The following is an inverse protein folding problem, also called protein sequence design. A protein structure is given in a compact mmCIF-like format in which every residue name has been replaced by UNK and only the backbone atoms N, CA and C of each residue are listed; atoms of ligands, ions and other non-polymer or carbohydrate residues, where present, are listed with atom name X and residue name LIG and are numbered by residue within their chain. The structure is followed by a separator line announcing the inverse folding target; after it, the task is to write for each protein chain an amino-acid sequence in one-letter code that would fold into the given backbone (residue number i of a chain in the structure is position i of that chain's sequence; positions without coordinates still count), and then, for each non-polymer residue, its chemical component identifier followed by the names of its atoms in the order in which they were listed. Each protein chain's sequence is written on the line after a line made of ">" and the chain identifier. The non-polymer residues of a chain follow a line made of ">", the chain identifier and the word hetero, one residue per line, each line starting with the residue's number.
data_IF_266017194215
#
_entry.id   IF_266017194215
#
_cell.length_a   1.000
_cell.length_b   1.000
_cell.length_c   1.000
_cell.angle_alpha   90.00
_cell.angle_beta   90.00
_cell.angle_gamma   90.00
#
_symmetry.space_group_name_H-M   'P 1'
#
loop_
_entity.id
_entity.type
_entity.pdbx_description
1 polymer ?
#
# COMPACT_ATOMS: atom_id res chain seq x y z
N UNK A 1 40.18 -8.13 -4.05
CA UNK A 1 38.51 -7.71 -3.71
C UNK A 1 38.71 -7.27 -1.97
N UNK A 2 37.65 -5.95 -2.45
CA UNK A 2 37.70 -5.11 -1.21
C UNK A 2 36.36 -5.90 -0.10
N UNK A 3 36.41 -6.10 1.21
CA UNK A 3 35.27 -6.10 1.93
C UNK A 3 33.93 -5.78 1.75
N UNK A 4 33.61 -4.67 0.78
CA UNK A 4 32.25 -4.27 0.38
C UNK A 4 31.79 -5.40 -0.78
N UNK A 5 32.31 -5.78 -1.75
CA UNK A 5 32.33 -6.36 -2.71
C UNK A 5 31.96 -8.30 -2.33
N UNK A 6 32.63 -8.45 -1.47
CA UNK A 6 32.31 -9.90 -0.89
C UNK A 6 30.81 -9.55 0.15
N UNK A 7 30.26 -8.24 0.51
CA UNK A 7 29.44 -8.34 1.09
C UNK A 7 27.93 -8.21 0.07
N UNK A 8 28.43 -7.51 -1.05
CA UNK A 8 27.44 -7.53 -2.01
C UNK A 8 27.07 -8.50 -2.35
N UNK A 9 28.10 -9.76 -2.68
CA UNK A 9 28.12 -11.05 -3.07
C UNK A 9 26.80 -11.91 -2.48
N UNK A 10 27.19 -11.90 -0.95
CA UNK A 10 26.46 -12.50 0.23
C UNK A 10 24.59 -12.07 0.22
N UNK A 11 24.81 -10.98 -0.16
CA UNK A 11 23.38 -9.97 -0.30
C UNK A 11 22.46 -10.46 -1.42
N UNK A 12 23.72 -10.97 -2.77
CA UNK A 12 23.04 -11.00 -3.70
C UNK A 12 22.51 -12.77 -3.61
N UNK A 13 23.18 -13.42 -3.21
CA UNK A 13 23.24 -15.23 -3.29
C UNK A 13 21.75 -14.59 -2.08
N UNK A 14 21.50 -14.16 -0.83
CA UNK A 14 20.52 -14.18 0.17
C UNK A 14 18.96 -13.53 -0.54
N UNK A 15 19.61 -12.36 -1.20
CA UNK A 15 17.98 -11.94 -2.09
C UNK A 15 17.48 -12.97 -2.63
N UNK A 16 18.36 -13.97 -3.93
CA UNK A 16 17.62 -15.50 -4.11
C UNK A 16 16.96 -16.27 -3.17
N UNK A 17 17.44 -16.44 -2.01
CA UNK A 17 16.86 -17.37 -1.13
C UNK A 17 15.70 -16.70 -0.20
N UNK A 18 15.49 -15.42 0.06
CA UNK A 18 14.35 -14.67 0.71
C UNK A 18 14.32 -13.16 0.39
N UNK A 19 13.08 -13.21 -0.68
CA UNK A 19 13.08 -11.56 -1.11
C UNK A 19 12.37 -10.74 -0.40
N UNK A 20 11.39 -11.18 1.08
CA UNK A 20 10.88 -10.69 2.19
C UNK A 20 12.26 -10.07 2.68
N UNK A 21 13.04 -11.25 3.34
CA UNK A 21 14.08 -10.41 4.42
C UNK A 21 15.19 -9.48 3.57
N UNK A 22 14.59 -9.58 1.93
CA UNK A 22 16.05 -9.23 1.78
C UNK A 22 15.88 -7.47 1.47
N UNK A 23 14.42 -6.85 1.73
CA UNK A 23 14.46 -5.76 1.62
C UNK A 23 14.31 -4.63 2.48
N UNK A 24 14.45 -5.94 3.68
CA UNK A 24 15.13 -5.33 4.85
C UNK A 24 16.40 -4.73 5.03
N UNK A 25 17.90 -5.81 4.28
CA UNK A 25 19.07 -5.75 4.31
C UNK A 25 19.14 -4.47 3.12
N UNK A 26 18.59 -4.60 2.44
CA UNK A 26 18.82 -3.11 1.52
C UNK A 26 18.21 -1.89 1.84
N UNK A 27 17.37 -1.62 3.05
CA UNK A 27 16.67 -0.72 3.54
C UNK A 27 17.58 -0.05 4.67
N UNK A 28 19.07 -0.96 5.42
CA UNK A 28 20.30 -0.25 5.96
C UNK A 28 21.05 -0.62 5.47
N UNK A 29 21.16 -0.33 3.84
CA UNK A 29 22.31 0.27 3.13
C UNK A 29 22.15 1.31 2.89
N UNK A 30 23.11 2.20 2.19
CA UNK A 30 23.15 3.41 1.27
C UNK A 30 22.49 3.12 0.20
N UNK A 31 21.02 4.32 -0.17
CA UNK A 31 20.77 4.04 -1.77
C UNK A 31 21.31 3.89 -2.47
N UNK A 32 22.24 4.65 -2.91
CA UNK A 32 23.46 4.43 -3.97
C UNK A 32 24.41 2.90 -3.45
N UNK A 33 24.20 1.67 -2.81
CA UNK A 33 24.90 0.56 -2.69
C UNK A 33 23.96 -0.29 -3.03
N UNK A 34 22.69 -0.20 -2.37
CA UNK A 34 21.23 -0.32 -2.73
C UNK A 34 21.18 -0.37 -4.16
N UNK A 35 21.03 0.52 -4.38
CA UNK A 35 20.81 0.69 -6.61
C UNK A 35 21.79 -0.08 -6.87
N UNK A 36 23.10 -0.16 -6.63
CA UNK A 36 24.28 -1.09 -6.72
C UNK A 36 23.81 -2.67 -6.94
N UNK A 37 23.31 -2.92 -5.52
CA UNK A 37 22.95 -4.22 -5.31
C UNK A 37 21.66 -4.92 -6.28
N UNK A 38 20.86 -3.78 -7.02
CA UNK A 38 19.57 -3.93 -7.73
C UNK A 38 20.11 -4.01 -9.23
N UNK A 39 21.10 -3.06 -9.44
CA UNK A 39 21.66 -3.72 -10.72
C UNK A 39 22.13 -5.01 -11.37
N UNK A 40 22.76 -5.38 -10.61
CA UNK A 40 22.97 -6.61 -10.44
C UNK A 40 22.21 -8.24 -10.09
N UNK A 41 20.77 -7.63 -10.32
CA UNK A 41 20.10 -8.85 -10.24
C UNK A 41 19.34 -8.93 -11.25
N UNK A 42 18.42 -9.78 -11.96
CA UNK A 42 17.16 -10.41 -12.83
C UNK A 42 16.07 -8.97 -12.44
N UNK A 43 15.77 -8.77 -13.59
CA UNK A 43 14.52 -7.36 -13.42
C UNK A 43 13.53 -8.05 -12.60
N UNK A 44 12.93 -8.90 -12.54
CA UNK A 44 11.91 -9.43 -11.64
C UNK A 44 12.48 -10.08 -10.66
N UNK A 45 13.67 -10.23 -10.30
CA UNK A 45 13.99 -10.57 -8.45
C UNK A 45 14.20 -8.98 -8.04
N UNK A 46 14.72 -8.19 -8.87
CA UNK A 46 14.79 -6.71 -8.53
C UNK A 46 13.54 -6.11 -7.87
N UNK A 47 12.29 -6.62 -8.54
CA UNK A 47 11.16 -6.07 -8.55
C UNK A 47 10.59 -6.36 -7.58
N UNK A 48 10.63 -7.56 -7.09
CA UNK A 48 10.29 -8.61 -5.95
C UNK A 48 11.10 -7.83 -4.92
N UNK A 49 12.16 -7.47 -4.77
CA UNK A 49 12.96 -6.47 -3.70
C UNK A 49 12.28 -5.52 -3.07
N UNK A 50 12.56 -4.51 -4.37
CA UNK A 50 11.56 -3.19 -4.65
C UNK A 50 9.97 -3.39 -3.92
N UNK A 51 8.98 -4.51 -4.58
CA UNK A 51 7.56 -4.24 -3.78
C UNK A 51 7.76 -4.53 -2.50
N UNK A 52 8.96 -4.89 -1.47
CA UNK A 52 8.96 -5.37 -0.06
C UNK A 52 9.53 -4.06 0.72
N UNK A 53 9.86 -2.97 -0.14
CA UNK A 53 10.87 -1.88 0.32
C UNK A 53 9.76 -0.98 0.93
N UNK A 54 10.16 0.00 1.34
CA UNK A 54 9.36 1.17 2.04
C UNK A 54 9.48 1.84 0.57
N UNK A 55 7.84 2.43 0.04
CA UNK A 55 7.85 3.32 -1.00
C UNK A 55 8.78 4.51 -0.83
N UNK A 56 9.51 5.01 0.30
CA UNK A 56 10.29 6.37 0.45
C UNK A 56 11.68 5.34 -0.23
N UNK A 57 12.39 4.62 0.59
CA UNK A 57 13.26 3.82 0.39
C UNK A 57 13.44 3.42 -0.94
N UNK A 58 12.95 2.55 -1.74
CA UNK A 58 12.21 2.41 -2.66
C UNK A 58 12.71 3.78 -3.66
N UNK A 59 12.27 4.44 -3.82
CA UNK A 59 11.95 5.89 -4.53
C UNK A 59 13.49 6.41 -4.39
N UNK A 60 14.36 6.35 -2.68
CA UNK A 60 15.52 6.67 -3.07
C UNK A 60 16.26 6.03 -3.82
N UNK A 61 16.37 4.46 -3.68
CA UNK A 61 17.20 4.04 -4.41
C UNK A 61 17.07 3.85 -6.06
N UNK A 62 16.08 4.20 -6.58
CA UNK A 62 15.60 4.30 -7.99
C UNK A 62 16.30 5.27 -8.43
N UNK A 63 15.88 6.29 -7.53
CA UNK A 63 16.68 7.63 -8.09
C UNK A 63 18.51 7.68 -8.44
N UNK A 64 18.88 6.74 -7.63
CA UNK A 64 20.19 6.42 -7.98
C UNK A 64 20.35 5.44 -9.57
N UNK A 65 19.57 4.76 -9.67
CA UNK A 65 19.64 4.06 -11.22
C UNK A 65 19.42 4.89 -12.31
N UNK A 66 19.88 4.41 -13.07
CA UNK A 66 19.28 4.99 -14.59
C UNK A 66 18.02 4.72 -15.18
N UNK A 67 17.10 5.95 -15.71
CA UNK A 67 15.58 5.96 -15.89
C UNK A 67 15.16 4.36 -16.35
N UNK A 68 15.80 3.81 -17.71
CA UNK A 68 15.83 3.06 -18.07
C UNK A 68 15.44 1.29 -17.42
N UNK A 69 17.11 1.48 -16.61
CA UNK A 69 16.74 0.48 -15.50
C UNK A 69 15.67 0.62 -14.22
N UNK A 70 15.21 1.70 -13.82
CA UNK A 70 14.44 1.91 -13.01
C UNK A 70 13.05 1.48 -13.58
N UNK A 71 12.73 1.68 -14.89
CA UNK A 71 11.42 1.33 -15.54
C UNK A 71 11.25 -0.17 -15.82
N UNK A 72 12.28 -1.18 -16.36
CA UNK A 72 12.51 -2.15 -16.38
C UNK A 72 12.33 -3.09 -14.93
N UNK A 73 12.83 -2.42 -13.90
CA UNK A 73 12.04 -2.62 -12.10
C UNK A 73 10.73 -2.58 -12.00
N UNK A 74 10.05 -1.54 -12.20
CA UNK A 74 8.91 -0.75 -12.00
C UNK A 74 7.97 -1.73 -12.89
N UNK A 75 8.20 -2.13 -14.33
CA UNK A 75 7.51 -2.88 -14.93
C UNK A 75 6.61 -4.12 -14.48
N UNK A 76 8.19 -4.54 -13.63
CA UNK A 76 7.71 -6.04 -13.11
C UNK A 76 7.44 -5.96 -11.51
N UNK A 77 7.15 -4.69 -11.17
CA UNK A 77 6.29 -4.31 -9.91
C UNK A 77 5.03 -4.25 -9.70
N UNK A 78 4.07 -4.83 -9.23
CA UNK A 78 2.93 -4.47 -8.42
C UNK A 78 2.80 -2.89 -8.98
N UNK A 79 1.45 -2.87 -9.59
CA UNK A 79 0.78 -1.61 -9.85
C UNK A 79 1.07 -0.06 -9.02
N UNK A 80 -0.06 -0.85 -7.65
CA UNK A 80 0.01 -0.49 -6.46
C UNK A 80 1.32 0.28 -5.79
N UNK A 81 2.07 -0.79 -5.51
CA UNK A 81 3.33 -0.13 -4.94
C UNK A 81 4.24 0.49 -5.90
N UNK A 82 4.34 0.42 -6.92
CA UNK A 82 5.01 1.70 -8.04
C UNK A 82 3.95 2.92 -8.05
N UNK A 83 2.84 2.52 -7.48
CA UNK A 83 2.34 4.49 -7.55
C UNK A 83 2.69 4.90 -6.40
N UNK A 84 2.54 4.51 -5.48
CA UNK A 84 3.11 4.96 -4.15
C UNK A 84 4.65 5.39 -4.04
N UNK A 85 5.05 4.53 -4.66
CA UNK A 85 6.88 4.87 -5.23
C UNK A 85 6.77 6.27 -6.17
N UNK A 86 6.27 6.54 -6.72
CA UNK A 86 5.99 7.38 -7.73
C UNK A 86 5.68 8.62 -7.18
N UNK A 87 5.06 8.92 -5.91
CA UNK A 87 4.91 9.82 -5.02
C UNK A 87 5.78 10.75 -4.49
N UNK A 88 6.98 9.86 -4.11
CA UNK A 88 8.15 9.79 -3.35
C UNK A 88 9.33 10.08 -4.64
N UNK A 89 9.16 9.85 -5.84
CA UNK A 89 10.21 10.08 -7.02
C UNK A 89 10.30 11.93 -7.37
N UNK A 90 11.15 11.99 -7.00
CA UNK A 90 11.86 13.47 -7.44
C UNK A 90 10.88 14.13 -9.10
N UNK A 91 10.39 14.76 -8.72
CA UNK A 91 9.45 15.12 -9.98
C UNK A 91 10.25 15.43 -11.52
N UNK A 92 11.08 15.32 -12.04
CA UNK A 92 12.34 15.36 -12.65
C UNK A 92 12.73 13.83 -13.22
N UNK A 93 12.69 12.78 -11.87
CA UNK A 93 12.98 11.56 -12.55
C UNK A 93 11.75 10.77 -12.68
N UNK A 94 10.34 11.29 -12.36
CA UNK A 94 9.62 10.52 -12.54
C UNK A 94 8.87 10.59 -13.95
N UNK A 95 9.16 12.27 -14.47
CA UNK A 95 9.38 12.56 -15.93
C UNK A 95 9.71 12.04 -16.72
N UNK A 96 11.04 11.27 -16.60
CA UNK A 96 11.96 10.79 -17.08
C UNK A 96 11.73 9.41 -17.05
N UNK A 97 11.00 8.41 -15.95
CA UNK A 97 10.12 6.77 -16.36
C UNK A 97 9.71 7.36 -17.21
N UNK A 98 8.53 7.81 -16.43
CA UNK A 98 6.96 7.90 -17.02
C UNK A 98 6.69 7.27 -18.56
N UNK A 99 7.72 7.93 -19.36
CA UNK A 99 7.54 7.48 -21.22
C UNK A 99 8.70 6.32 -21.24
N UNK A 100 9.08 5.80 -20.56
CA UNK A 100 9.64 4.54 -20.56
C UNK A 100 8.97 2.95 -19.90
N UNK A 101 7.29 3.43 -19.68
CA UNK A 101 6.59 2.62 -18.58
C UNK A 101 6.01 2.30 -19.65
N UNK A 102 4.44 1.19 -20.38
CA UNK A 102 4.13 0.68 -21.18
C UNK A 102 2.89 1.82 -20.86
N UNK A 103 2.00 2.13 -22.11
CA UNK A 103 0.86 3.04 -22.57
C UNK A 103 -0.26 2.55 -21.21
N UNK A 104 -0.31 1.33 -21.45
CA UNK A 104 -1.36 0.73 -20.51
C UNK A 104 -1.34 1.07 -18.98
N UNK A 105 -0.17 0.71 -18.41
CA UNK A 105 0.58 0.80 -16.87
C UNK A 105 0.66 2.22 -16.66
N UNK A 106 1.22 3.05 -17.32
CA UNK A 106 0.80 4.75 -17.01
C UNK A 106 -0.09 5.16 -16.84
N UNK A 107 -1.36 4.51 -17.87
CA UNK A 107 -2.95 5.21 -17.74
C UNK A 107 -3.60 4.98 -16.58
N UNK A 108 -3.31 3.44 -15.70
CA UNK A 108 -3.60 2.97 -15.38
C UNK A 108 -3.08 3.73 -13.51
N UNK A 109 -2.15 3.61 -13.60
CA UNK A 109 -1.09 4.48 -12.84
C UNK A 109 -1.60 5.88 -12.28
N UNK A 110 -1.58 6.34 -13.37
CA UNK A 110 -2.61 8.01 -13.39
C UNK A 110 -3.72 8.19 -12.64
N UNK A 111 -4.62 7.15 -12.85
CA UNK A 111 -5.69 6.73 -12.79
C UNK A 111 -5.84 7.22 -11.26
N UNK A 112 -4.88 5.98 -10.85
CA UNK A 112 -4.64 5.41 -9.27
C UNK A 112 -4.41 6.72 -8.48
N UNK A 113 -3.40 6.77 -8.99
CA UNK A 113 -2.70 8.37 -8.53
C UNK A 113 -3.20 9.54 -7.84
N UNK A 114 -4.69 9.42 -9.08
CA UNK A 114 -5.50 10.68 -8.41
C UNK A 114 -6.45 10.58 -7.53
N UNK A 115 -7.32 9.19 -7.07
CA UNK A 115 -7.73 8.74 -5.74
C UNK A 115 -7.33 8.94 -4.62
N UNK A 116 -7.84 9.52 -3.37
CA UNK A 116 -7.38 9.67 -1.99
C UNK A 116 -6.87 8.59 -1.31
N UNK A 117 -5.90 9.12 -0.69
CA UNK A 117 -4.82 7.43 0.32
C UNK A 117 -6.09 6.57 0.52
N UNK A 118 -7.12 7.00 1.37
CA UNK A 118 -7.73 6.10 1.95
C UNK A 118 -8.55 5.28 1.32
N UNK A 119 -8.77 5.58 0.28
CA UNK A 119 -10.30 5.24 -0.63
C UNK A 119 -10.07 4.01 -1.27
N UNK A 120 -11.36 3.48 -1.68
CA UNK A 120 -11.22 2.08 -2.49
C UNK A 120 -10.50 2.56 -3.52
N UNK A 121 -10.70 3.63 -4.70
CA UNK A 121 -9.84 3.78 -6.13
C UNK A 121 -8.22 3.35 -5.82
N UNK A 122 -7.80 3.96 -4.60
CA UNK A 122 -6.62 3.61 -4.33
C UNK A 122 -6.37 2.07 -3.55
N UNK A 123 -7.37 1.30 -3.11
CA UNK A 123 -7.10 0.12 -2.93
C UNK A 123 -7.77 -0.79 -3.89
N UNK A 124 -8.18 -0.52 -5.28
CA UNK A 124 -8.51 -1.73 -5.99
C UNK A 124 -7.53 -1.65 -7.14
N UNK A 125 -7.74 -3.13 -7.14
CA UNK A 125 -6.75 -3.87 -8.02
C UNK A 125 -7.59 -3.81 -9.83
N UNK A 126 -7.08 -3.19 -10.73
CA UNK A 126 -7.31 -3.17 -11.99
C UNK A 126 -7.39 -4.38 -13.05
N UNK A 127 -6.85 -5.91 -12.00
CA UNK A 127 -7.00 -7.41 -12.57
C UNK A 127 -8.04 -7.91 -12.59
N UNK A 128 -9.58 -7.95 -12.61
CA UNK A 128 -10.58 -8.54 -12.34
C UNK A 128 -11.04 -9.55 -13.87
N UNK A 129 -12.04 -10.51 -13.66
CA UNK A 129 -12.51 -10.99 -14.40
C UNK A 129 -14.29 -10.61 -14.62
N UNK A 130 -14.13 -9.87 -16.22
CA UNK A 130 -14.94 -9.73 -16.48
C UNK A 130 -15.96 -10.42 -18.20
N UNK A 131 -16.85 -10.78 -17.82
CA UNK A 131 -17.44 -11.63 -19.17
C UNK A 131 -18.50 -10.76 -19.52
N UNK A 132 -18.79 -10.83 -21.19
CA UNK A 132 -19.95 -10.62 -21.92
C UNK A 132 -21.28 -11.07 -21.75
N UNK A 133 -22.40 -10.67 -21.49
CA UNK A 133 -23.29 -10.70 -20.84
C UNK A 133 -24.13 -12.04 -21.66
N UNK A 134 -23.93 -11.95 -23.48
CA UNK A 134 -24.32 -12.82 -24.55
C UNK A 134 -23.63 -14.00 -24.47
N UNK A 135 -22.13 -14.29 -23.42
CA UNK A 135 -21.03 -15.38 -23.58
C UNK A 135 -21.61 -16.33 -22.93
N UNK A 136 -21.41 -17.75 -23.48
CA UNK A 136 -22.45 -18.88 -23.60
C UNK A 136 -20.77 -19.26 -22.19
N UNK A 137 -21.80 -20.26 -21.01
CA UNK A 137 -21.12 -20.33 -20.07
C UNK A 137 -20.07 -21.69 -20.29
N UNK A 138 -20.49 -22.47 -21.54
CA UNK A 138 -19.38 -23.01 -21.69
C UNK A 138 -17.72 -22.72 -21.97
N UNK A 139 -17.85 -21.21 -22.91
CA UNK A 139 -16.84 -20.71 -22.96
C UNK A 139 -16.33 -19.65 -22.09
N UNK A 140 -17.02 -19.24 -20.84
CA UNK A 140 -16.77 -18.65 -19.47
C UNK A 140 -15.71 -19.86 -19.27
N UNK A 141 -16.20 -21.29 -18.65
CA UNK A 141 -15.81 -22.29 -18.01
C UNK A 141 -14.13 -22.65 -18.71
N UNK A 142 -14.03 -22.57 -19.93
CA UNK A 142 -12.91 -22.73 -20.82
C UNK A 142 -11.80 -22.04 -20.60
N UNK A 143 -12.39 -20.61 -20.52
CA UNK A 143 -11.76 -19.78 -20.35
C UNK A 143 -10.46 -19.67 -18.61
N UNK A 144 -11.61 -19.89 -17.85
CA UNK A 144 -11.50 -20.13 -16.24
C UNK A 144 -10.25 -20.84 -15.74
N UNK A 145 -10.48 -22.29 -17.08
CA UNK A 145 -9.66 -23.42 -17.05
C UNK A 145 -8.25 -23.10 -17.37
N UNK A 146 -8.26 -22.39 -18.70
CA UNK A 146 -7.30 -21.53 -19.19
C UNK A 146 -5.96 -20.48 -18.17
N UNK A 147 -6.75 -19.78 -17.66
CA UNK A 147 -6.66 -18.74 -16.40
C UNK A 147 -5.52 -19.53 -15.55
N UNK A 148 -6.76 -20.62 -14.39
CA UNK A 148 -6.15 -21.20 -13.17
C UNK A 148 -4.93 -22.18 -13.18
N UNK A 149 -4.76 -22.24 -14.99
CA UNK A 149 -3.42 -23.02 -15.24
C UNK A 149 -2.16 -22.25 -15.24
N UNK A 150 -2.41 -20.97 -15.36
CA UNK A 150 -1.68 -19.34 -15.20
C UNK A 150 -1.60 -19.07 -14.04
N UNK A 151 -2.09 -19.72 -12.58
CA UNK A 151 -2.09 -19.32 -11.70
C UNK A 151 -2.63 -17.78 -11.06
N UNK A 152 -3.38 -17.88 -11.70
CA UNK A 152 -4.12 -16.22 -11.58
C UNK A 152 -4.91 -16.68 -10.79
N UNK A 153 -5.74 -16.38 -9.55
CA UNK A 153 -6.28 -16.15 -8.29
C UNK A 153 -7.25 -15.15 -9.03
N UNK A 154 -8.45 -16.08 -9.02
CA UNK A 154 -9.87 -15.45 -9.50
C UNK A 154 -11.03 -15.74 -8.31
N UNK A 155 -11.37 -14.56 -7.74
CA UNK A 155 -12.46 -14.94 -6.96
C UNK A 155 -13.18 -14.66 -7.32
N UNK A 156 -13.31 -13.70 -8.09
CA UNK A 156 -15.10 -13.17 -8.45
C UNK A 156 -14.92 -12.67 -9.90
N UNK A 157 -15.88 -13.41 -10.92
CA UNK A 157 -16.13 -13.63 -11.80
C UNK A 157 -17.47 -12.45 -12.55
N UNK A 158 -17.41 -10.83 -12.78
CA UNK A 158 -18.12 -10.27 -13.25
C UNK A 158 -18.75 -10.15 -14.92
N UNK A 159 -20.07 -9.54 -14.76
CA UNK A 159 -20.81 -9.88 -15.96
C UNK A 159 -20.77 -8.54 -16.16
N UNK A 160 -19.97 -7.97 -17.24
CA UNK A 160 -20.20 -6.64 -17.86
C UNK A 160 -21.55 -5.86 -19.47
N UNK A 161 -22.27 -5.18 -19.25
CA UNK A 161 -23.05 -4.81 -20.66
C UNK A 161 -21.92 -3.87 -21.75
N UNK A 162 -22.34 -3.50 -22.29
CA UNK A 162 -21.98 -2.26 -23.03
C UNK A 162 -21.17 -1.21 -22.26
N UNK A 163 -20.14 -1.06 -23.11
CA UNK A 163 -19.22 0.32 -22.35
C UNK A 163 -18.12 -0.34 -20.40
N UNK A 164 -18.54 -1.57 -20.39
CA UNK A 164 -18.17 -2.26 -19.01
C UNK A 164 -19.15 -1.98 -18.29
N UNK A 165 -20.48 -1.43 -18.36
CA UNK A 165 -21.38 -1.40 -17.49
C UNK A 165 -21.66 -2.64 -16.10
N UNK A 166 -21.38 -2.81 -14.89
CA UNK A 166 -21.64 -4.12 -14.51
C UNK A 166 -23.17 -4.05 -14.16
N UNK A 167 -22.97 -5.27 -14.65
CA UNK A 167 -24.47 -6.33 -14.88
C UNK A 167 -24.91 -7.22 -13.84
N UNK A 168 -24.15 -8.04 -13.32
CA UNK A 168 -23.98 -8.79 -12.62
C UNK A 168 -23.01 -9.40 -12.21
N UNK A 169 -22.47 -10.75 -11.10
CA UNK A 169 -21.75 -11.26 -10.69
C UNK A 169 -22.03 -12.85 -10.70
N UNK A 170 -21.31 -13.93 -11.52
CA UNK A 170 -21.03 -15.60 -11.65
C UNK A 170 -20.67 -15.83 -10.32
N UNK A 171 -21.67 -16.60 -9.57
CA UNK A 171 -21.03 -18.18 -8.27
C UNK A 171 -20.55 -18.79 -9.44
N UNK A 172 -19.49 -19.26 -9.28
CA UNK A 172 -19.04 -20.93 -9.56
C UNK A 172 -19.52 -21.89 -9.26
N UNK A 173 -20.36 -21.81 -8.25
CA UNK A 173 -21.20 -23.47 -8.13
C UNK A 173 -22.65 -23.10 -9.34
N UNK A 174 -22.74 -22.40 -9.52
CA UNK A 174 -24.35 -21.68 -10.45
C UNK A 174 -23.99 -21.67 -11.62
N UNK A 175 -22.12 -22.11 -12.31
CA UNK A 175 -21.79 -21.82 -13.59
C UNK A 175 -21.37 -23.18 -13.56
N UNK A 176 -20.95 -24.24 -12.51
CA UNK A 176 -20.90 -25.54 -13.21
C UNK A 176 -22.47 -26.29 -13.66
N UNK A 177 -23.38 -25.65 -12.27
CA UNK A 177 -24.95 -26.24 -12.94
C UNK A 177 -25.43 -26.18 -13.79
N UNK A 178 -25.19 -25.04 -14.41
CA UNK A 178 -25.67 -24.22 -15.50
C UNK A 178 -25.58 -25.05 -16.75
N UNK A 179 -26.38 -25.18 -17.86
CA UNK A 179 -26.42 -25.40 -19.08
C UNK A 179 -25.21 -24.83 -19.93
N UNK A 180 -24.88 -25.70 -20.43
CA UNK A 180 -23.28 -25.18 -21.30
C UNK A 180 -23.38 -24.32 -22.53
N UNK A 181 -24.72 -24.19 -23.07
CA UNK A 181 -25.02 -23.40 -24.20
C UNK A 181 -26.16 -22.25 -23.54
N UNK A 182 -26.50 -22.19 -22.55
CA UNK A 182 -26.80 -20.93 -21.97
C UNK A 182 -26.29 -19.85 -21.76
N UNK A 183 -26.83 -18.64 -22.09
CA UNK A 183 -25.86 -17.13 -22.15
C UNK A 183 -25.72 -17.01 -19.96
N UNK A 184 -24.67 -16.35 -19.99
CA UNK A 184 -24.03 -15.80 -18.53
C UNK A 184 -25.28 -15.01 -17.85
N UNK A 185 -25.81 -14.42 -18.73
CA UNK A 185 -27.02 -13.11 -18.38
C UNK A 185 -27.96 -14.13 -17.54
N UNK A 186 -28.40 -15.09 -18.09
CA UNK A 186 -29.16 -16.28 -17.63
C UNK A 186 -28.99 -16.55 -16.29
N UNK A 187 -27.95 -16.91 -15.62
CA UNK A 187 -27.22 -17.98 -14.40
C UNK A 187 -26.73 -16.55 -13.38
N UNK A 188 -26.49 -15.13 -13.96
CA UNK A 188 -25.93 -14.01 -13.59
C UNK A 188 -26.81 -13.98 -11.81
N UNK A 189 -25.95 -13.38 -10.60
CA UNK A 189 -26.68 -12.62 -9.63
C UNK A 189 -26.85 -11.49 -9.95
N UNK A 190 -27.75 -10.76 -10.10
CA UNK A 190 -28.12 -9.14 -10.15
C UNK A 190 -27.76 -8.33 -9.42
N UNK A 191 -28.06 -8.55 -8.63
CA UNK A 191 -28.16 -7.76 -7.23
C UNK A 191 -26.31 -7.64 -6.83
N UNK A 192 -25.94 -7.24 -7.59
CA UNK A 192 -24.21 -6.59 -7.18
C UNK A 192 -23.83 -5.79 -5.97
N UNK A 193 -23.59 -6.26 -5.03
CA UNK A 193 -23.39 -4.78 -4.23
C UNK A 193 -21.70 -4.13 -4.73
N UNK A 194 -21.72 -2.78 -5.02
CA UNK A 194 -20.88 -1.95 -5.96
C UNK A 194 -20.36 -0.79 -4.66
N UNK A 195 -19.08 -0.36 -4.73
CA UNK A 195 -18.55 0.49 -4.21
C UNK A 195 -18.07 1.51 -5.27
N UNK A 196 -18.08 3.31 -4.93
CA UNK A 196 -17.55 4.24 -5.44
C UNK A 196 -16.00 4.52 -5.47
N UNK A 197 -15.12 5.15 -6.43
CA UNK A 197 -13.78 4.54 -5.99
C UNK A 197 -13.35 5.65 -5.10
N UNK A 198 -14.59 6.72 -4.41
CA UNK A 198 -14.29 7.08 -3.44
C UNK A 198 -15.01 7.08 -1.59
N UNK A 199 -15.35 5.82 -2.05
CA UNK A 199 -15.58 5.52 -1.15
C UNK A 199 -14.48 4.95 0.39
N UNK A 200 -14.87 5.42 1.44
CA UNK A 200 -13.37 5.70 2.52
C UNK A 200 -13.15 3.98 2.92
N UNK A 201 -11.93 3.84 3.57
CA UNK A 201 -11.38 2.39 4.10
C UNK A 201 -12.88 1.96 5.20
N UNK A 202 -12.62 3.20 6.14
CA UNK A 202 -13.63 2.68 7.58
C UNK A 202 -15.23 1.82 7.04
N UNK A 203 -15.37 2.84 5.58
CA UNK A 203 -17.31 2.24 5.01
C UNK A 203 -16.93 0.86 4.46
N UNK A 204 -16.01 0.48 3.61
CA UNK A 204 -15.22 -1.05 3.12
C UNK A 204 -15.03 -2.05 4.34
N UNK A 205 -14.02 -1.67 5.17
CA UNK A 205 -14.29 -2.04 6.50
C UNK A 205 -15.35 -2.98 7.20
N UNK A 206 -16.27 -1.94 7.23
CA UNK A 206 -17.54 -2.36 7.73
C UNK A 206 -18.15 -3.23 7.03
N UNK A 207 -18.47 -2.92 5.53
CA UNK A 207 -19.31 -3.61 4.68
C UNK A 207 -18.35 -4.74 4.67
N UNK A 208 -17.21 -4.96 4.42
CA UNK A 208 -16.73 -7.00 4.33
C UNK A 208 -16.82 -7.14 5.96
N UNK A 209 -16.81 -6.70 7.01
CA UNK A 209 -16.65 -7.20 8.37
C UNK A 209 -18.40 -7.74 8.71
N UNK A 210 -19.51 -7.09 7.66
CA UNK A 210 -20.93 -7.63 7.79
C UNK A 210 -21.45 -8.36 7.03
N UNK A 211 -20.37 -8.66 5.50
CA UNK A 211 -21.26 -9.51 4.72
C UNK A 211 -19.97 -10.60 4.11
N UNK A 212 -18.58 -10.70 4.72
CA UNK A 212 -17.80 -11.65 4.63
C UNK A 212 -17.70 -11.60 3.40
N UNK A 213 -17.76 -10.97 2.12
CA UNK A 213 -17.42 -10.40 0.71
C UNK A 213 -15.72 -10.67 0.89
N UNK A 214 -15.26 -11.19 -0.20
CA UNK A 214 -13.92 -11.66 -0.47
C UNK A 214 -13.29 -10.40 -1.09
N UNK A 215 -13.84 -9.90 -2.29
CA UNK A 215 -13.91 -8.68 -2.98
C UNK A 215 -15.55 -7.90 -3.02
N UNK A 216 -15.23 -6.72 -3.70
CA UNK A 216 -16.12 -5.96 -3.70
C UNK A 216 -16.16 -5.13 -5.16
N UNK A 217 -16.35 -5.29 -6.33
CA UNK A 217 -16.09 -4.08 -7.46
C UNK A 217 -16.70 -3.08 -7.30
N UNK A 218 -15.57 -1.97 -7.78
CA UNK A 218 -15.30 -0.35 -7.45
C UNK A 218 -16.36 0.26 -8.71
N UNK A 219 -16.55 1.01 -9.41
CA UNK A 219 -17.09 1.25 -10.30
C UNK A 219 -17.80 2.99 -10.13
N UNK A 220 -17.48 3.32 -11.37
CA UNK A 220 -17.56 5.09 -11.21
C UNK A 220 -18.54 5.59 -11.62
N UNK A 221 -19.05 6.40 -11.84
CA UNK A 221 -20.50 7.50 -11.93
C UNK A 221 -21.05 7.08 -13.06
N UNK A 222 -20.63 6.35 -14.28
CA UNK A 222 -21.67 5.75 -15.12
C UNK A 222 -21.63 4.53 -14.80
N UNK A 223 -21.85 3.88 -13.81
CA UNK A 223 -21.64 2.83 -13.21
C UNK A 223 -20.71 1.31 -13.96
N UNK A 224 -19.47 1.45 -14.86
CA UNK A 224 -18.78 1.30 -15.37
C UNK A 224 -17.57 0.34 -14.20
N UNK A 225 -17.54 -0.74 -14.28
CA UNK A 225 -16.59 -1.39 -13.46
C UNK A 225 -15.25 -0.73 -13.82
N UNK A 226 -14.04 -0.75 -13.07
CA UNK A 226 -13.14 0.21 -13.33
C UNK A 226 -12.18 -0.54 -12.35
N UNK A 227 -12.16 -1.62 -11.50
CA UNK A 227 -11.53 -2.41 -10.01
C UNK A 227 -12.29 -3.05 -9.48
N UNK A 228 -11.71 -3.61 -8.25
CA UNK A 228 -12.12 -4.83 -7.16
C UNK A 228 -11.47 -4.47 -6.22
N UNK A 229 -11.91 -3.72 -5.28
CA UNK A 229 -11.62 -3.86 -3.58
C UNK A 229 -10.94 -5.70 -3.08
N UNK A 230 -10.35 -6.14 -2.90
CA UNK A 230 -10.12 -7.49 -2.01
C UNK A 230 -10.19 -7.08 -0.59
N UNK A 231 -10.06 -8.58 0.48
CA UNK A 231 -9.92 -8.25 1.72
C UNK A 231 -8.78 -8.24 2.21
N UNK A 232 -8.16 -8.93 1.21
CA UNK A 232 -6.04 -8.82 1.84
C UNK A 232 -5.92 -7.01 1.72
N UNK A 233 -6.43 -6.78 0.64
CA UNK A 233 -6.00 -5.25 0.60
C UNK A 233 -6.46 -4.24 1.71
N UNK A 234 -7.87 -4.60 2.23
CA UNK A 234 -8.31 -3.87 3.66
C UNK A 234 -7.40 -4.13 4.56
N UNK A 235 -6.98 -5.23 5.04
CA UNK A 235 -6.26 -5.73 6.15
C UNK A 235 -5.03 -5.33 5.74
N UNK A 236 -4.23 -5.22 5.30
CA UNK A 236 -3.31 -4.39 4.73
C UNK A 236 -3.36 -3.02 5.23
N UNK A 237 -4.42 -2.44 4.54
CA UNK A 237 -4.44 -0.74 4.62
C UNK A 237 -4.66 -0.64 6.15
N UNK A 238 -5.21 -1.72 6.71
CA UNK A 238 -5.96 -1.12 8.26
C UNK A 238 -4.59 -1.64 9.11
N UNK A 239 -3.70 -2.33 9.25
CA UNK A 239 -2.85 -2.27 9.41
C UNK A 239 -1.74 -1.37 9.30
N UNK A 240 -1.60 -0.96 8.11
CA UNK A 240 -0.91 0.06 8.48
C UNK A 240 -1.24 1.57 8.84
N UNK A 241 -2.54 1.69 8.72
CA UNK A 241 -3.19 3.09 9.31
C UNK A 241 -3.46 2.78 10.82
N UNK A 242 -3.43 1.62 10.73
CA UNK A 242 -3.12 1.48 12.88
C UNK A 242 -2.04 1.88 13.22
N UNK A 243 -1.12 1.45 12.38
CA UNK A 243 0.63 1.74 12.46
C UNK A 243 0.21 3.16 12.46
N UNK A 244 0.22 3.79 11.61
CA UNK A 244 0.34 5.08 11.42
C UNK A 244 -0.36 6.01 12.14
N UNK A 245 -1.75 5.89 12.94
CA UNK A 245 -2.09 6.63 14.06
C UNK A 245 -1.16 6.16 15.55
N UNK A 246 -0.69 4.85 15.43
CA UNK A 246 -0.21 4.27 16.66
C UNK A 246 1.54 5.42 17.01
N UNK A 247 2.24 5.32 15.77
CA UNK A 247 3.04 5.79 15.10
C UNK A 247 2.95 7.55 15.70
N UNK A 248 1.97 8.44 15.06
CA UNK A 248 1.44 9.63 14.84
C UNK A 248 1.05 10.22 16.92
N UNK A 249 0.56 8.99 17.45
CA UNK A 249 0.09 9.62 18.63
C UNK A 249 1.20 9.99 19.59
N UNK A 250 2.54 8.87 19.26
CA UNK A 250 3.81 9.45 19.90
C UNK A 250 4.82 10.23 19.25
N UNK A 251 4.18 11.14 17.92
CA UNK A 251 4.82 12.42 17.37
C UNK A 251 5.78 11.74 16.54
N UNK A 252 5.97 10.45 16.30
CA UNK A 252 6.56 9.53 14.85
C UNK A 252 5.97 10.22 14.16
N UNK A 253 6.50 9.88 12.78
CA UNK A 253 6.28 10.34 11.07
C UNK A 253 5.54 8.63 10.56
N UNK A 254 4.56 8.99 9.97
CA UNK A 254 3.84 7.39 9.47
C UNK A 254 4.74 7.05 8.20
N UNK A 255 5.76 7.36 7.76
CA UNK A 255 6.68 6.86 7.28
C UNK A 255 8.23 6.43 7.90
N UNK A 256 8.14 6.39 9.25
CA UNK A 256 9.19 5.77 10.41
C UNK A 256 9.27 4.19 10.32
N UNK A 257 10.16 3.84 10.12
CA UNK A 257 10.20 2.39 10.21
C UNK A 257 11.39 1.59 10.86
N UNK A 258 11.71 0.83 11.57
CA UNK A 258 12.75 0.19 12.40
C UNK A 258 13.96 0.22 12.04
N UNK A 259 14.21 0.53 10.81
CA UNK A 259 15.65 0.31 10.13
C UNK A 259 16.08 2.26 10.03
N UNK A 260 15.07 2.93 9.72
CA UNK A 260 14.99 4.43 9.30
C UNK A 260 16.29 5.10 9.77
N UNK A 261 17.06 5.87 8.86
CA UNK A 261 18.10 6.22 9.41
C UNK A 261 18.01 7.38 10.54
N UNK A 262 18.91 7.46 11.72
CA UNK A 262 18.54 8.16 12.85
C UNK A 262 18.39 9.83 12.80
N UNK A 263 18.99 10.24 11.90
CA UNK A 263 18.47 11.89 11.56
C UNK A 263 17.46 11.57 10.89
N UNK A 264 16.88 10.95 10.19
CA UNK A 264 15.59 10.78 9.28
C UNK A 264 14.59 11.45 10.84
N UNK A 265 14.87 9.79 11.54
CA UNK A 265 13.83 10.21 12.81
C UNK A 265 13.72 11.56 13.68
N UNK A 266 15.12 11.86 13.98
CA UNK A 266 15.17 13.12 14.76
C UNK A 266 14.58 14.29 14.40
N UNK A 267 14.41 14.52 12.58
CA UNK A 267 14.05 15.46 11.84
C UNK A 267 12.41 15.72 12.22
N UNK A 268 11.57 14.35 12.43
CA UNK A 268 10.63 14.37 11.95
C UNK A 268 9.71 13.93 13.87
N UNK A 269 10.22 13.90 14.48
CA UNK A 269 10.36 13.78 15.87
C UNK A 269 10.00 15.15 16.51
N UNK A 270 11.11 16.00 16.39
CA UNK A 270 11.82 17.12 16.79
C UNK A 270 10.47 18.23 16.65
N UNK A 271 9.27 18.24 15.59
CA UNK A 271 8.38 19.32 15.91
C UNK A 271 7.05 19.02 17.14
N UNK A 272 6.95 17.81 17.40
CA UNK A 272 6.32 17.11 18.27
C UNK A 272 7.22 17.45 19.62
N UNK A 273 8.44 16.74 19.65
CA UNK A 273 9.16 17.66 21.15
C UNK A 273 9.70 19.08 21.24
N UNK A 274 9.18 19.74 20.60
CA UNK A 274 9.65 21.43 20.10
C UNK A 274 8.08 21.12 21.50
N UNK A 275 6.69 21.23 21.07
CA UNK A 275 5.76 21.30 21.14
C UNK A 275 5.85 20.60 22.72
N UNK A 276 5.91 19.77 23.36
CA UNK A 276 5.94 18.88 24.02
C UNK A 276 7.08 19.62 25.03
N UNK A 277 8.16 20.39 24.77
CA UNK A 277 8.84 20.92 25.82
C UNK A 277 8.68 22.36 26.40
N UNK A 278 7.88 23.24 25.34
CA UNK A 278 6.86 24.56 25.36
C UNK A 278 6.18 24.20 26.67
N UNK A 279 5.30 23.14 26.35
CA UNK A 279 4.38 22.84 27.34
C UNK A 279 4.79 22.44 28.78
N UNK A 280 6.21 21.97 28.47
CA UNK A 280 7.02 21.80 29.89
C UNK A 280 7.63 23.14 30.54
N UNK A 281 7.80 23.56 29.77
CA UNK A 281 8.17 25.24 30.15
C UNK A 281 7.47 26.02 30.91
N UNK A 282 5.75 25.94 30.15
CA UNK A 282 4.79 26.63 30.57
C UNK A 282 4.62 26.30 31.71
N UNK A 283 4.49 24.72 32.28
CA UNK A 283 4.11 23.80 33.41
C UNK A 283 4.89 24.18 34.54
N UNK A 284 6.62 24.37 34.13
CA UNK A 284 7.73 24.65 35.02
C UNK A 284 7.26 26.36 35.67
N UNK A 285 7.05 27.56 34.83
CA UNK A 285 6.39 28.65 34.91
C UNK A 285 5.44 28.98 36.03
N UNK A 286 4.38 27.80 35.34
CA UNK A 286 3.36 28.47 36.91
C UNK A 286 3.57 27.76 38.16
N UNK A 287 4.78 26.77 38.21
CA UNK A 287 5.06 25.94 39.86
C UNK A 287 5.79 27.31 40.29
N UNK A 288 6.75 27.85 39.17
CA UNK A 288 7.16 28.98 39.73
C UNK A 288 6.78 30.40 40.15
N UNK A 289 5.25 30.81 39.44
CA UNK A 289 4.41 31.39 40.99
C UNK A 289 3.86 31.08 42.10
N UNK A 290 3.97 29.58 42.71
CA UNK A 290 3.65 29.03 43.74
C UNK A 290 4.92 28.78 44.61
N UNK A 291 6.13 29.73 43.97
CA UNK A 291 7.53 29.13 44.95
C UNK A 291 7.68 29.50 46.60
N UNK A 292 6.97 30.49 46.86
CA UNK A 292 6.68 30.96 48.03
C UNK A 292 6.07 29.93 49.50
N UNK A 293 4.66 28.88 48.37
CA UNK A 293 4.23 28.16 48.85
C UNK A 293 4.80 26.50 49.24
N UNK A 294 5.83 26.59 48.37
CA UNK A 294 6.80 25.17 48.56
C UNK A 294 7.65 25.29 49.06
N UNK A 295 8.18 26.43 49.64
CA UNK A 295 9.50 26.93 50.89
C UNK A 295 8.62 26.82 52.24
N UNK A 296 7.29 26.84 52.16
CA UNK A 296 6.79 26.71 52.98
C UNK A 296 6.59 25.73 53.28
N UNK A 297 5.73 24.64 52.74
CA UNK A 297 5.92 23.09 53.11
C UNK A 297 6.10 22.49 51.68
N UNK A 298 8.02 22.06 52.43
CA UNK A 298 8.68 21.07 51.11
C UNK A 298 8.03 20.07 50.93
N UNK A 299 7.27 18.94 51.87
CA UNK A 299 6.05 18.09 51.04
C UNK A 299 5.47 18.33 49.73
N UNK A 300 4.93 19.91 49.63
CA UNK A 300 4.56 19.78 48.28
C UNK A 300 5.48 19.58 47.07
N UNK A 301 6.50 19.92 47.16
CA UNK A 301 7.75 19.52 46.15
C UNK A 301 7.77 17.94 46.01
N UNK A 302 7.71 17.24 46.92
CA UNK A 302 7.49 15.52 46.71
C UNK A 302 6.07 15.25 46.13
N UNK A 303 5.10 15.88 46.39
CA UNK A 303 4.04 15.84 45.73
C UNK A 303 3.58 15.95 44.15
N UNK A 304 4.63 17.02 43.81
CA UNK A 304 4.34 17.29 42.63
C UNK A 304 4.24 16.13 41.02
N UNK A 305 5.52 14.99 41.51
CA UNK A 305 5.46 14.55 40.40
C UNK A 305 4.62 13.46 40.10
N UNK A 306 3.33 12.75 41.83
CA UNK A 306 2.86 12.07 41.81
C UNK A 306 1.60 12.77 41.45
N UNK A 307 0.85 14.01 41.85
CA UNK A 307 0.22 14.22 41.09
C UNK A 307 -0.01 14.60 39.45
N UNK A 308 1.19 15.13 38.94
CA UNK A 308 1.63 15.01 38.09
C UNK A 308 1.22 13.79 36.74
N UNK A 309 2.09 13.04 37.80
CA UNK A 309 1.83 11.57 36.61
C UNK A 309 0.43 10.95 36.98
N UNK A 310 -0.26 11.98 37.54
CA UNK A 310 -1.70 10.77 38.04
C UNK A 310 -2.94 11.31 37.04
N UNK A 311 -2.53 13.00 36.63
CA UNK A 311 -3.59 13.54 35.42
C UNK A 311 -2.99 13.25 34.29
N UNK A 312 -1.75 12.69 33.69
CA UNK A 312 -1.84 12.24 32.39
C UNK A 312 -0.45 12.75 31.73
#
# INVERSE_FOLDING_TARGET
>A
MTKKNAALEIVKRFIQSDPVNSARALEALSPADAAQVLRGLPASTAAQCVENLVPLSAAQVLEHMAPLEAAAILHKAGKHHVADIFRRLGPDFAKAVIPLLTDDFSKDMAEMLTYPKESAGRMMHTDFLAFRREMKVKEVILKLRAMAKKSIPATYCYVVGDENVLLGVLNMRDLLLASPDSPVEAVMIKEVLRVTPFAGREELVTLFSKKHYLAVPVVNETGRLIGLVNTKSIIASSEEGATEDLQTLFGASAEERVYSPAWFKIKKRLPWLTVNLATVFLAGAVVALFEDLIVKVAALAALLPIVAGQGG
#
